data_IF_224729411411
#
_entry.id   IF_224729411411
#
_cell.length_a   1.000
_cell.length_b   1.000
_cell.length_c   1.000
_cell.angle_alpha   90.00
_cell.angle_beta   90.00
_cell.angle_gamma   90.00
#
_symmetry.space_group_name_H-M   'P 1'
#
loop_
_entity.id
_entity.type
_entity.pdbx_description
1 polymer ?
#
# COMPACT_ATOMS: atom_id res chain seq x y z
N UNK A 1 -6.11 -2.60 -3.50
CA UNK A 1 -5.01 -2.61 -2.43
C UNK A 1 -5.04 -1.84 -1.39
N UNK A 2 -4.65 -2.37 -0.27
CA UNK A 2 -4.41 -0.97 0.90
C UNK A 2 -3.13 -1.18 0.77
N UNK A 3 -2.29 -0.44 1.17
CA UNK A 3 -0.82 -0.97 2.05
C UNK A 3 -0.56 0.13 3.39
N UNK A 4 -0.63 -0.41 4.23
CA UNK A 4 -0.01 0.03 5.70
C UNK A 4 1.77 0.02 5.81
N UNK A 5 1.72 1.02 5.89
CA UNK A 5 3.19 1.89 6.16
C UNK A 5 3.48 1.69 7.78
N UNK A 6 4.61 1.52 7.86
CA UNK A 6 5.13 1.66 9.88
C UNK A 6 5.66 3.01 9.58
N UNK A 7 5.91 4.05 10.58
CA UNK A 7 6.66 5.06 11.01
C UNK A 7 7.56 4.53 11.70
N UNK A 8 8.82 5.47 11.58
CA UNK A 8 10.30 5.99 11.76
C UNK A 8 10.62 5.64 13.47
N UNK A 9 9.51 5.97 14.02
CA UNK A 9 9.91 5.60 15.92
C UNK A 9 8.85 5.33 16.24
N UNK A 10 7.86 4.23 15.73
CA UNK A 10 6.55 4.09 16.31
C UNK A 10 6.27 2.60 15.76
N UNK A 11 6.21 1.63 16.42
CA UNK A 11 5.86 0.35 16.86
C UNK A 11 4.13 0.28 17.15
N UNK A 12 3.41 0.64 15.95
CA UNK A 12 2.32 0.82 15.97
C UNK A 12 2.33 -0.80 15.40
N UNK A 13 0.94 -1.96 15.74
CA UNK A 13 0.81 -3.21 15.33
C UNK A 13 -0.03 -3.00 14.35
N UNK A 14 -0.32 -3.44 13.03
CA UNK A 14 -1.02 -3.34 11.98
C UNK A 14 -2.56 -3.31 12.79
N UNK A 15 -3.17 -2.80 11.93
CA UNK A 15 -4.65 -3.00 11.96
C UNK A 15 -5.69 -3.80 11.83
N UNK A 16 -5.46 -4.35 13.65
CA UNK A 16 -6.48 -5.73 14.27
C UNK A 16 -7.36 -6.03 14.40
N UNK A 17 -8.55 -5.02 13.79
CA UNK A 17 -9.70 -5.55 14.10
C UNK A 17 -10.05 -6.21 12.95
N UNK A 18 -11.26 -7.27 13.75
CA UNK A 18 -12.03 -8.65 13.47
C UNK A 18 -12.44 -7.94 12.46
N UNK A 19 -13.82 -7.17 12.16
CA UNK A 19 -14.02 -6.63 11.28
C UNK A 19 -13.32 -5.72 10.63
N UNK A 20 -12.32 -5.39 10.25
CA UNK A 20 -11.55 -4.76 9.65
C UNK A 20 -11.26 -5.80 8.80
N UNK A 21 -10.87 -7.33 8.86
CA UNK A 21 -9.88 -8.09 8.09
C UNK A 21 -11.44 -9.16 7.48
N UNK A 22 -12.52 -9.00 8.00
CA UNK A 22 -13.98 -10.02 7.42
C UNK A 22 -14.50 -8.93 6.08
N UNK A 23 -14.59 -7.96 6.44
CA UNK A 23 -14.61 -6.81 5.30
C UNK A 23 -13.53 -6.83 4.13
N UNK A 24 -12.31 -7.16 4.40
CA UNK A 24 -10.69 -6.94 3.85
C UNK A 24 -11.40 -8.45 2.53
N UNK A 25 -11.34 -9.72 3.32
CA UNK A 25 -12.06 -10.81 2.67
C UNK A 25 -12.92 -10.94 2.05
N UNK A 26 -14.15 -10.22 2.69
CA UNK A 26 -15.74 -10.47 1.91
C UNK A 26 -15.57 -9.51 0.41
N UNK A 27 -14.98 -8.18 0.40
CA UNK A 27 -14.10 -8.11 -0.76
C UNK A 27 -12.99 -7.87 -1.81
N UNK A 28 -12.49 -9.02 -1.16
CA UNK A 28 -11.35 -9.44 -1.89
C UNK A 28 -10.23 -8.33 -1.81
N UNK A 29 -9.65 -7.36 -1.19
CA UNK A 29 -9.37 -6.04 -1.00
C UNK A 29 -7.88 -7.07 -0.81
N UNK A 30 -7.08 -6.81 -1.78
CA UNK A 30 -5.40 -7.35 -0.81
C UNK A 30 -5.23 -6.46 -0.19
N UNK A 31 -4.23 -6.36 1.13
CA UNK A 31 -3.96 -5.54 1.94
C UNK A 31 -2.59 -6.03 2.43
N UNK A 32 -1.87 -5.11 2.05
CA UNK A 32 -0.46 -5.00 2.61
C UNK A 32 0.28 -4.54 3.86
N UNK A 33 0.97 -4.68 4.73
CA UNK A 33 1.82 -4.17 5.97
C UNK A 33 2.88 -4.40 5.38
N UNK A 34 3.84 -3.40 5.50
CA UNK A 34 5.09 -2.76 4.87
C UNK A 34 5.81 -1.61 6.24
N UNK A 35 6.92 -2.23 6.40
CA UNK A 35 7.96 -1.74 7.35
C UNK A 35 9.12 -1.42 6.70
N UNK A 36 9.42 0.06 6.20
CA UNK A 36 10.95 0.29 5.34
C UNK A 36 12.03 0.30 6.32
N UNK A 37 11.44 0.71 7.76
CA UNK A 37 12.75 1.07 9.00
C UNK A 37 13.34 -0.39 9.35
N UNK A 38 12.60 -1.63 9.25
CA UNK A 38 13.07 -2.88 10.01
C UNK A 38 13.36 -3.40 8.47
N UNK A 39 13.25 -2.94 7.61
CA UNK A 39 13.62 -3.73 6.16
C UNK A 39 12.50 -4.63 5.84
N UNK A 40 11.59 -4.71 6.20
CA UNK A 40 10.26 -5.61 6.19
C UNK A 40 9.08 -4.79 4.76
N UNK A 41 9.55 -5.40 3.52
CA UNK A 41 9.35 -4.27 2.11
C UNK A 41 9.21 -3.10 2.23
N UNK A 42 9.30 -2.16 0.79
CA UNK A 42 9.82 -1.02 0.61
C UNK A 42 8.49 -0.60 -0.31
N UNK A 43 8.35 0.93 -0.54
CA UNK A 43 7.82 1.18 -1.58
C UNK A 43 8.50 2.94 -1.81
N UNK A 44 8.49 2.98 -3.33
CA UNK A 44 8.56 4.16 -3.57
C UNK A 44 8.43 5.46 -3.50
N UNK A 45 8.32 6.50 -2.18
CA UNK A 45 8.05 7.77 -2.43
C UNK A 45 8.20 9.10 -3.24
N UNK A 46 9.33 8.77 -3.11
CA UNK A 46 9.84 9.48 -4.43
C UNK A 46 8.92 9.60 -6.15
N UNK A 47 8.81 8.50 -6.09
CA UNK A 47 7.81 7.83 -7.19
C UNK A 47 6.44 8.70 -7.04
N UNK A 48 5.71 8.12 -6.33
CA UNK A 48 4.51 8.37 -5.74
C UNK A 48 4.69 9.88 -6.27
N UNK A 49 5.40 10.70 -5.18
CA UNK A 49 5.53 11.91 -4.93
C UNK A 49 5.30 12.87 -6.27
N UNK A 50 6.03 12.33 -7.54
CA UNK A 50 6.35 13.37 -9.02
C UNK A 50 4.58 12.60 -9.85
N UNK A 51 4.08 11.76 -9.37
CA UNK A 51 2.97 11.72 -10.29
C UNK A 51 2.01 12.78 -10.22
N UNK A 52 1.13 12.96 -11.20
CA UNK A 52 0.49 13.46 -11.08
C UNK A 52 -0.61 13.70 -10.38
N UNK A 53 -1.06 15.10 -9.58
CA UNK A 53 -2.24 15.05 -8.43
C UNK A 53 -3.15 15.47 -8.79
N UNK A 54 -4.18 14.93 -8.78
CA UNK A 54 -5.44 14.93 -9.12
C UNK A 54 -6.26 15.86 -7.66
N UNK A 55 -5.89 16.05 -6.65
CA UNK A 55 -6.36 16.88 -5.04
C UNK A 55 -5.25 16.04 -4.15
N UNK A 56 -4.53 17.52 -3.73
CA UNK A 56 -3.92 17.39 -2.06
C UNK A 56 -3.87 18.30 -1.07
N UNK A 57 -4.03 18.22 -0.03
CA UNK A 57 -4.45 18.61 0.61
C UNK A 57 -2.98 18.44 2.18
N UNK A 58 -3.09 19.03 3.38
CA UNK A 58 -1.84 18.68 4.24
C UNK A 58 -1.86 16.77 4.68
N UNK A 59 -2.93 16.40 4.80
CA UNK A 59 -3.17 14.81 4.86
C UNK A 59 -3.09 13.51 3.80
N UNK A 60 -3.74 14.26 2.72
CA UNK A 60 -4.28 13.62 1.71
C UNK A 60 -3.72 13.74 -0.06
N UNK A 61 -2.76 13.08 -0.17
CA UNK A 61 -2.81 13.28 -1.86
C UNK A 61 -3.60 12.09 -2.94
N UNK A 62 -3.82 12.69 -3.55
CA UNK A 62 -4.99 11.73 -4.63
C UNK A 62 -3.95 11.73 -5.89
N UNK A 63 -3.71 10.41 -6.33
CA UNK A 63 -3.22 10.31 -7.98
C UNK A 63 -3.31 9.32 -8.33
N UNK A 64 -3.61 9.80 -9.54
CA UNK A 64 -4.12 8.96 -10.83
C UNK A 64 -2.94 8.58 -11.37
N UNK A 65 -3.57 7.10 -11.95
CA UNK A 65 -2.61 6.52 -13.27
C UNK A 65 -3.54 6.40 -14.38
N UNK A 66 -3.52 6.78 -16.07
CA UNK A 66 -4.03 6.52 -16.60
C UNK A 66 -4.18 4.51 -16.94
N UNK A 67 -3.97 3.98 -16.83
CA UNK A 67 -3.68 2.24 -16.82
C UNK A 67 -3.77 1.76 -15.40
N UNK A 68 -5.06 1.05 -15.42
CA UNK A 68 -4.33 0.32 -13.65
C UNK A 68 -2.93 -0.22 -13.68
N UNK A 69 -2.75 -0.07 -12.38
CA UNK A 69 -1.37 -0.72 -11.59
C UNK A 69 -1.66 -2.30 -11.71
N UNK A 70 -0.47 -2.99 -12.25
CA UNK A 70 -0.55 -4.62 -12.06
C UNK A 70 -0.21 -5.09 -10.92
N UNK A 71 -0.81 -5.79 -10.24
CA UNK A 71 -0.57 -6.17 -8.42
C UNK A 71 -0.84 -7.70 -8.51
N UNK A 72 0.37 -8.29 -8.00
CA UNK A 72 0.60 -9.75 -7.81
C UNK A 72 0.66 -10.06 -6.14
N UNK A 73 -0.08 -10.99 -5.80
CA UNK A 73 0.00 -11.30 -4.34
C UNK A 73 0.37 -13.01 -4.60
N UNK A 74 0.87 -13.62 -3.48
CA UNK A 74 1.41 -14.48 -3.24
C UNK A 74 1.28 -14.72 -1.62
N UNK A 75 0.01 -15.32 -1.43
CA UNK A 75 -0.24 -15.38 -0.14
C UNK A 75 0.18 -16.56 0.89
N UNK A 76 1.01 -17.52 -0.24
CA UNK A 76 1.72 -19.04 0.52
C UNK A 76 2.81 -18.65 0.94
N UNK A 77 3.70 -17.70 0.11
CA UNK A 77 5.09 -17.27 0.25
C UNK A 77 4.97 -15.99 1.72
N UNK A 78 3.58 -14.94 1.45
CA UNK A 78 3.50 -13.71 2.12
C UNK A 78 4.46 -12.68 1.05
N UNK A 79 4.11 -12.96 0.04
CA UNK A 79 5.04 -12.33 -1.43
C UNK A 79 4.34 -11.34 -1.74
N UNK A 80 3.86 -9.95 -2.23
CA UNK A 80 3.13 -9.14 -3.00
C UNK A 80 4.42 -7.94 -3.26
N UNK A 81 3.56 -7.71 -5.08
CA UNK A 81 4.30 -6.55 -5.51
C UNK A 81 3.16 -5.86 -6.35
N UNK A 82 3.40 -4.86 -6.68
CA UNK A 82 2.96 -3.66 -7.21
C UNK A 82 3.81 -2.86 -8.49
N UNK A 83 3.50 -3.26 -9.47
CA UNK A 83 4.20 -2.89 -10.98
C UNK A 83 4.21 -1.79 -11.31
N UNK A 84 5.19 -0.32 -11.44
CA UNK A 84 5.19 0.78 -11.67
C UNK A 84 4.31 0.48 -12.77
N UNK A 85 3.43 1.74 -13.64
CA UNK A 85 2.89 1.92 -14.64
C UNK A 85 3.86 1.91 -15.88
N UNK A 86 3.52 0.95 -17.03
CA UNK A 86 3.79 0.75 -18.08
C UNK A 86 3.86 1.90 -18.50
N UNK A 87 4.87 2.67 -19.62
CA UNK A 87 4.62 3.89 -20.97
C UNK A 87 3.62 3.28 -21.87
#
# INVERSE_FOLDING_TARGET
>A
LIVESGLENYRIDPSQGTHFFQNLTSFRVGYFTVNPYIKDGYYDVDFLAKQNCAYENEYIRHVIFEKPLIIKIDGKNNLGIVYKPEE
#
